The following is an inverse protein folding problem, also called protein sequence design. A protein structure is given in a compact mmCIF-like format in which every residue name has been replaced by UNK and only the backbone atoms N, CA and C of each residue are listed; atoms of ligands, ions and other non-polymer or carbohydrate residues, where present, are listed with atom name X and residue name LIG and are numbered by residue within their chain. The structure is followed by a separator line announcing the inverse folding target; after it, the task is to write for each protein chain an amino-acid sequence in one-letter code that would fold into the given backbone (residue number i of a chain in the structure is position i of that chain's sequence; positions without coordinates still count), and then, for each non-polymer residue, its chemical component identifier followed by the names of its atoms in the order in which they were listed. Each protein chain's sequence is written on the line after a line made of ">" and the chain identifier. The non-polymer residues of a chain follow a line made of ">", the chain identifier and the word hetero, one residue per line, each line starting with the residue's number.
data_IF_698731909013
#
_entry.id   IF_698731909013
#
_cell.length_a   1.000
_cell.length_b   1.000
_cell.length_c   1.000
_cell.angle_alpha   90.00
_cell.angle_beta   90.00
_cell.angle_gamma   90.00
#
_symmetry.space_group_name_H-M   'P 1'
#
loop_
_entity.id
_entity.type
_entity.pdbx_description
1 polymer ?
#
# COMPACT_ATOMS: atom_id res chain seq x y z
N UNK A 1 -9.68 2.17 3.01
CA UNK A 1 -8.34 1.90 1.71
C UNK A 1 -8.70 0.20 1.96
N UNK A 2 -8.39 -0.55 1.28
CA UNK A 2 -8.83 -2.21 0.71
C UNK A 2 -7.10 -2.59 0.07
N UNK A 3 -6.89 -3.76 0.79
CA UNK A 3 -5.42 -4.44 -0.13
C UNK A 3 -5.82 -5.69 -0.38
N UNK A 4 -5.91 -6.24 -1.79
CA UNK A 4 -6.26 -7.71 -1.63
C UNK A 4 -5.28 -8.34 -2.50
N UNK A 5 -5.20 -9.46 -2.38
CA UNK A 5 -4.33 -10.80 -3.30
C UNK A 5 -5.30 -11.78 -3.51
N UNK A 6 -5.28 -12.07 -4.99
CA UNK A 6 -5.93 -12.55 -5.80
C UNK A 6 -5.22 -13.58 -6.61
N UNK A 7 -5.55 -15.10 -7.07
CA UNK A 7 -5.61 -15.55 -7.98
C UNK A 7 -5.71 -15.11 -9.57
N UNK A 8 -5.14 -15.80 -10.39
CA UNK A 8 -5.45 -14.83 -11.83
C UNK A 8 -5.89 -15.83 -12.45
N UNK A 9 -5.76 -17.09 -12.35
CA UNK A 9 -6.25 -18.23 -13.37
C UNK A 9 -5.63 -18.34 -14.84
N UNK A 10 -5.31 -17.20 -15.19
CA UNK A 10 -3.82 -17.08 -16.48
C UNK A 10 -2.85 -16.08 -15.60
N UNK A 11 -1.49 -16.59 -16.85
CA UNK A 11 -0.10 -16.15 -16.75
C UNK A 11 -0.58 -14.82 -17.48
N UNK A 12 -0.50 -13.33 -16.57
CA UNK A 12 -0.96 -12.13 -17.05
C UNK A 12 1.02 -11.57 -17.19
N UNK A 13 1.84 -12.60 -17.28
CA UNK A 13 2.99 -11.88 -17.74
C UNK A 13 3.25 -12.13 -19.09
N UNK A 14 3.15 -10.57 -19.89
CA UNK A 14 3.62 -10.16 -21.25
C UNK A 14 5.14 -10.57 -22.12
N UNK A 15 5.84 -11.22 -21.07
CA UNK A 15 7.57 -11.67 -22.15
C UNK A 15 7.50 -13.04 -21.52
N UNK A 16 7.41 -13.92 -22.54
CA UNK A 16 7.80 -15.44 -22.90
C UNK A 16 8.81 -16.23 -22.17
N UNK A 17 9.78 -14.96 -21.53
CA UNK A 17 10.98 -15.86 -20.65
C UNK A 17 10.98 -15.63 -19.27
N UNK A 18 10.05 -15.20 -18.77
CA UNK A 18 9.51 -14.75 -17.47
C UNK A 18 8.97 -15.41 -16.58
N UNK A 19 9.15 -15.74 -15.44
CA UNK A 19 8.23 -16.14 -14.41
C UNK A 19 6.95 -15.84 -14.38
N UNK A 20 5.71 -17.01 -14.65
CA UNK A 20 4.27 -16.99 -14.75
C UNK A 20 3.86 -15.61 -13.66
N UNK A 21 2.98 -14.45 -14.11
CA UNK A 21 2.85 -13.73 -12.79
C UNK A 21 1.09 -13.95 -12.71
N UNK A 22 1.05 -15.31 -11.96
CA UNK A 22 -0.16 -15.46 -11.43
C UNK A 22 -1.04 -15.58 -10.25
N UNK A 23 -0.58 -14.58 -9.59
CA UNK A 23 -1.06 -13.88 -8.21
C UNK A 23 -0.70 -12.44 -8.30
N UNK A 24 -1.94 -11.28 -7.79
CA UNK A 24 -1.14 -10.46 -7.94
C UNK A 24 -1.94 -9.84 -6.23
N UNK A 25 -1.10 -8.76 -5.85
CA UNK A 25 -1.65 -8.13 -4.19
C UNK A 25 -2.03 -6.67 -5.37
N UNK A 26 -3.17 -6.18 -4.78
CA UNK A 26 -3.28 -4.69 -5.22
C UNK A 26 -4.04 -3.82 -4.16
N UNK A 27 -3.73 -2.70 -4.42
CA UNK A 27 -3.86 -1.04 -3.40
C UNK A 27 -4.96 -0.49 -3.95
N UNK A 28 -6.04 -0.63 -2.86
CA UNK A 28 -6.86 0.22 -3.22
C UNK A 28 -7.25 1.35 -2.57
N UNK A 29 -7.02 2.65 -3.11
CA UNK A 29 -7.89 3.71 -1.75
C UNK A 29 -9.15 4.47 -2.43
N UNK A 30 -10.00 5.10 -1.66
CA UNK A 30 -11.40 5.50 -1.97
C UNK A 30 -11.71 4.65 -3.38
N UNK A 31 -11.41 3.04 -3.25
CA UNK A 31 -12.13 2.57 -4.69
C UNK A 31 -11.01 2.36 -6.03
N UNK A 32 -10.54 2.99 -6.00
CA UNK A 32 -9.27 3.26 -7.19
C UNK A 32 -8.22 2.47 -7.13
N UNK A 33 -7.59 2.01 -7.79
CA UNK A 33 -6.62 1.35 -8.20
C UNK A 33 -5.24 2.38 -7.89
N UNK A 34 -4.33 1.57 -7.56
CA UNK A 34 -3.03 2.72 -7.12
C UNK A 34 -1.50 1.99 -7.41
N UNK A 35 -1.37 0.82 -6.37
CA UNK A 35 -0.23 -0.37 -6.32
C UNK A 35 -0.32 -1.96 -7.03
N UNK A 36 0.32 -1.84 -7.40
CA UNK A 36 0.16 -3.71 -8.08
C UNK A 36 1.57 -3.96 -7.75
N UNK A 37 1.91 -5.57 -7.42
CA UNK A 37 2.60 -6.15 -7.78
C UNK A 37 2.00 -7.78 -8.15
N UNK A 38 2.71 -8.28 -9.05
CA UNK A 38 2.79 -9.69 -9.21
C UNK A 38 3.40 -10.58 -8.63
N UNK A 39 3.34 -11.92 -8.55
CA UNK A 39 4.16 -13.32 -7.90
C UNK A 39 3.46 -14.59 -8.95
N UNK A 40 4.53 -15.45 -8.69
CA UNK A 40 4.52 -16.58 -9.42
C UNK A 40 3.88 -17.66 -8.57
N UNK A 41 4.28 -17.67 -7.10
CA UNK A 41 3.62 -18.50 -6.35
C UNK A 41 2.72 -17.57 -5.05
N UNK A 42 2.21 -18.87 -4.61
CA UNK A 42 1.48 -18.33 -3.83
C UNK A 42 2.31 -17.76 -2.48
N UNK A 43 3.40 -18.54 -1.85
CA UNK A 43 3.94 -17.61 -0.76
C UNK A 43 4.56 -16.95 -0.91
N UNK A 44 5.52 -16.16 -2.13
CA UNK A 44 5.67 -14.89 -2.42
C UNK A 44 4.86 -13.91 -2.49
N UNK A 45 3.35 -14.27 -2.64
CA UNK A 45 2.10 -13.83 -2.93
C UNK A 45 1.87 -13.38 -1.27
N UNK A 46 1.92 -14.32 -0.25
CA UNK A 46 1.85 -13.96 0.91
C UNK A 46 2.86 -13.16 1.77
N UNK A 47 3.71 -13.57 1.34
CA UNK A 47 4.81 -12.91 2.15
C UNK A 47 5.04 -11.12 1.45
N UNK A 48 4.48 -11.14 -0.18
CA UNK A 48 4.44 -9.67 -0.73
C UNK A 48 3.32 -9.06 0.04
N UNK A 49 2.24 -9.61 0.40
CA UNK A 49 0.85 -9.03 0.96
C UNK A 49 1.58 -8.33 1.89
N UNK A 50 1.93 -9.19 2.80
CA UNK A 50 2.14 -8.84 4.42
C UNK A 50 3.41 -7.40 3.92
N UNK A 51 4.37 -7.83 3.44
CA UNK A 51 5.22 -6.73 3.37
C UNK A 51 4.22 -5.06 2.48
N UNK A 52 3.60 -5.18 1.94
CA UNK A 52 2.52 -4.03 1.82
C UNK A 52 1.99 -3.30 2.37
N UNK A 53 1.20 -4.63 3.43
CA UNK A 53 0.36 -4.22 4.22
C UNK A 53 1.09 -2.98 5.47
N UNK A 54 2.52 -3.85 5.99
CA UNK A 54 3.59 -2.91 6.80
C UNK A 54 3.68 -1.93 6.33
N UNK A 55 3.99 -1.59 5.08
CA UNK A 55 5.01 -0.28 4.33
C UNK A 55 3.57 0.98 4.32
N UNK A 56 2.29 0.09 4.16
CA UNK A 56 1.10 1.17 4.15
C UNK A 56 1.07 1.87 5.72
N UNK A 57 0.79 0.85 6.49
CA UNK A 57 0.63 1.05 8.27
C UNK A 57 1.76 1.80 8.39
N UNK A 58 2.70 1.67 8.27
CA UNK A 58 3.76 2.67 8.87
C UNK A 58 3.57 3.84 8.15
N UNK A 59 3.92 3.91 7.16
CA UNK A 59 3.64 5.13 6.47
C UNK A 59 2.64 6.31 6.91
N UNK A 60 1.36 5.50 7.23
CA UNK A 60 0.15 6.16 7.76
C UNK A 60 0.24 6.66 9.29
N UNK A 61 0.95 5.86 9.76
CA UNK A 61 1.01 5.78 11.18
C UNK A 61 2.02 7.34 11.49
N UNK A 62 3.51 7.40 10.55
CA UNK A 62 4.05 8.23 10.47
C UNK A 62 3.39 9.75 10.13
N UNK A 63 2.57 9.55 9.38
CA UNK A 63 1.48 10.32 8.50
C UNK A 63 0.50 11.73 9.69
N UNK A 64 -0.24 10.18 10.27
CA UNK A 64 -1.23 10.53 11.61
C UNK A 64 0.30 11.89 12.14
N UNK A 65 1.49 11.11 12.60
CA UNK A 65 2.35 12.29 13.59
C UNK A 65 2.39 12.88 13.19
N UNK A 66 2.93 13.52 11.64
CA UNK A 66 3.25 14.51 11.16
C UNK A 66 2.35 15.81 11.15
N UNK A 67 0.77 14.82 10.99
CA UNK A 67 -0.50 16.27 11.13
C UNK A 67 -0.45 16.38 12.42
N UNK A 68 -0.41 15.27 13.38
CA UNK A 68 -0.67 15.80 14.70
C UNK A 68 0.70 16.76 15.36
N UNK A 69 1.58 16.86 14.76
CA UNK A 69 2.66 18.08 15.24
C UNK A 69 2.62 19.33 14.31
N UNK A 70 2.46 19.32 13.13
CA UNK A 70 1.65 20.35 12.33
C UNK A 70 0.56 20.98 12.87
N UNK A 71 -0.50 20.45 12.80
CA UNK A 71 -1.81 21.24 13.91
C UNK A 71 -1.75 21.72 15.04
N UNK A 72 -0.49 21.20 16.16
CA UNK A 72 -0.20 21.66 17.61
C UNK A 72 0.58 22.79 17.04
N UNK A 73 1.33 23.06 16.20
CA UNK A 73 1.92 24.13 15.75
C UNK A 73 1.08 25.12 15.37
N UNK A 74 0.08 24.87 14.42
CA UNK A 74 -0.83 26.24 14.22
C UNK A 74 -1.45 26.42 14.96
N UNK A 75 -2.45 25.84 16.13
CA UNK A 75 -2.82 26.22 17.01
C UNK A 75 -1.75 26.87 18.21
N UNK A 76 -0.63 26.84 18.41
CA UNK A 76 0.12 27.83 19.00
C UNK A 76 0.23 29.18 19.02
N UNK A 77 0.32 29.08 17.15
CA UNK A 77 1.13 30.03 16.32
C UNK A 77 -0.45 30.81 16.64
N UNK A 78 -1.73 30.49 16.99
CA UNK A 78 -3.16 31.02 16.34
C UNK A 78 -2.80 32.05 17.87
N UNK A 79 -3.44 31.23 18.89
CA UNK A 79 -2.93 31.43 20.00
C UNK A 79 -1.77 32.67 20.79
N UNK A 80 -0.60 32.56 20.75
CA UNK A 80 -0.27 33.74 20.41
C UNK A 80 -0.01 35.05 19.99
N UNK A 81 -1.39 35.51 18.91
CA UNK A 81 -1.93 36.17 18.07
C UNK A 81 -3.25 37.03 18.74
N UNK A 82 -3.74 36.31 19.46
CA UNK A 82 -5.00 36.33 19.78
C UNK A 82 -4.40 37.42 21.16
#
# INVERSE_FOLDING_TARGET
>A
MRISTVFLSLDHNPFEDSDPALFETMVFVAGEAHHVRRYFIWEEAETGHAEMVALIRDEMEAAEARAATAWASVHAGLAARS
#
